data_IF_297811871090
#
_entry.id   IF_297811871090
#
_cell.length_a   1.000
_cell.length_b   1.000
_cell.length_c   1.000
_cell.angle_alpha   90.00
_cell.angle_beta   90.00
_cell.angle_gamma   90.00
#
_symmetry.space_group_name_H-M   'P 1'
#
loop_
_entity.id
_entity.type
_entity.pdbx_description
1 polymer ?
#
# COMPACT_ATOMS: atom_id res chain seq x y z
N UNK A 1 -6.64 -24.01 -2.99
CA UNK A 1 -5.80 -22.94 -3.15
C UNK A 1 -5.81 -23.37 -5.18
N UNK A 2 -4.95 -24.24 -5.72
CA UNK A 2 -5.29 -24.43 -7.10
C UNK A 2 -5.91 -24.21 -8.00
N UNK A 3 -7.38 -24.69 -7.58
CA UNK A 3 -9.04 -24.38 -8.46
C UNK A 3 -8.81 -22.71 -8.34
N UNK A 4 -9.01 -21.73 -7.01
CA UNK A 4 -8.82 -20.23 -7.34
C UNK A 4 -8.11 -19.85 -7.57
N UNK A 5 -6.50 -19.90 -8.09
CA UNK A 5 -5.28 -19.62 -8.72
C UNK A 5 -5.66 -20.00 -10.27
N UNK A 6 -6.69 -21.10 -10.34
CA UNK A 6 -7.15 -21.41 -12.46
C UNK A 6 -7.90 -19.97 -12.45
N UNK A 7 -9.07 -20.38 -11.37
CA UNK A 7 -10.28 -19.29 -11.64
C UNK A 7 -9.75 -17.75 -11.62
N UNK A 8 -8.91 -17.59 -11.28
CA UNK A 8 -8.41 -15.76 -11.16
C UNK A 8 -7.53 -15.82 -12.61
N UNK A 9 -6.74 -16.81 -13.17
CA UNK A 9 -6.12 -16.65 -14.02
C UNK A 9 -7.18 -16.73 -15.30
N UNK A 10 -7.87 -17.33 -15.28
CA UNK A 10 -8.79 -17.66 -16.83
C UNK A 10 -9.66 -16.00 -16.53
N UNK A 11 -10.20 -14.97 -15.34
CA UNK A 11 -10.31 -14.03 -15.29
C UNK A 11 -9.77 -12.66 -15.76
N UNK A 12 -8.29 -12.98 -16.11
CA UNK A 12 -7.51 -11.89 -16.69
C UNK A 12 -8.20 -11.77 -18.13
N UNK A 13 -7.25 -10.45 -18.99
CA UNK A 13 -7.94 -10.38 -19.95
C UNK A 13 -6.84 -10.75 -21.12
N UNK A 14 -7.48 -10.88 -22.94
CA UNK A 14 -6.78 -12.22 -23.38
C UNK A 14 -5.70 -10.91 -24.12
N UNK A 15 -5.12 -10.00 -23.35
CA UNK A 15 -3.69 -9.31 -23.68
C UNK A 15 -2.49 -9.57 -23.22
N UNK A 16 -1.40 -9.03 -23.64
CA UNK A 16 -0.43 -8.99 -23.13
C UNK A 16 -0.21 -8.89 -21.01
N UNK A 17 0.51 -9.98 -20.49
CA UNK A 17 -0.27 -9.82 -19.00
C UNK A 17 0.78 -9.34 -18.11
N UNK A 18 1.30 -8.37 -17.57
CA UNK A 18 2.29 -8.24 -17.08
C UNK A 18 2.89 -9.17 -15.68
N UNK A 19 4.03 -9.96 -16.47
CA UNK A 19 4.93 -10.99 -15.52
C UNK A 19 4.66 -10.47 -13.93
N UNK A 20 4.45 -9.72 -13.58
CA UNK A 20 4.81 -9.40 -11.80
C UNK A 20 3.05 -9.86 -11.55
N UNK A 21 1.94 -9.47 -12.27
CA UNK A 21 0.41 -9.60 -12.26
C UNK A 21 0.13 -11.42 -12.14
N UNK A 22 0.64 -12.08 -13.11
CA UNK A 22 0.79 -13.51 -13.05
C UNK A 22 1.33 -14.04 -12.15
N UNK A 23 2.49 -13.65 -11.83
CA UNK A 23 2.99 -14.67 -10.71
C UNK A 23 2.16 -14.39 -9.68
N UNK A 24 1.77 -13.11 -8.98
CA UNK A 24 1.25 -12.89 -8.08
C UNK A 24 -0.04 -13.44 -7.67
N UNK A 25 -0.91 -13.77 -8.85
CA UNK A 25 -1.69 -14.59 -8.58
C UNK A 25 -1.38 -16.14 -8.33
N UNK A 26 -0.43 -16.50 -8.88
CA UNK A 26 -0.06 -17.78 -8.08
C UNK A 26 0.97 -17.70 -6.98
N UNK A 27 1.45 -16.73 -6.28
CA UNK A 27 1.59 -16.45 -5.39
C UNK A 27 0.86 -15.81 -3.97
N UNK A 28 -0.67 -15.91 -4.64
CA UNK A 28 -1.13 -15.21 -3.74
C UNK A 28 -1.68 -15.29 -2.24
N UNK A 29 -0.91 -16.89 -1.76
CA UNK A 29 -1.40 -17.19 -0.77
C UNK A 29 -0.06 -18.01 -0.03
N UNK A 30 1.13 -17.12 -0.82
CA UNK A 30 2.30 -17.47 -0.53
C UNK A 30 2.53 -16.55 1.06
N UNK A 31 3.72 -16.91 2.00
CA UNK A 31 4.67 -16.20 2.58
C UNK A 31 5.31 -15.27 2.02
N UNK A 32 6.12 -14.58 2.94
CA UNK A 32 6.88 -13.58 2.23
C UNK A 32 8.30 -14.64 1.81
N UNK A 33 8.34 -15.09 2.69
CA UNK A 33 9.35 -16.11 2.86
C UNK A 33 9.37 -17.21 1.50
N UNK A 34 8.28 -17.91 1.26
CA UNK A 34 7.50 -18.89 -0.02
C UNK A 34 8.19 -17.54 -1.55
N UNK A 35 7.18 -17.10 -0.93
CA UNK A 35 7.62 -15.91 -2.19
C UNK A 35 9.19 -15.65 -2.52
N UNK A 36 10.08 -15.85 -1.94
CA UNK A 36 11.39 -15.60 -2.18
C UNK A 36 12.09 -16.70 -2.66
N UNK A 37 11.48 -17.85 -1.98
CA UNK A 37 12.21 -19.16 -2.48
C UNK A 37 12.18 -19.12 -3.64
N UNK A 38 10.56 -19.10 -4.11
CA UNK A 38 10.79 -19.65 -5.56
C UNK A 38 10.98 -18.70 -6.39
N UNK A 39 10.91 -17.20 -5.96
CA UNK A 39 11.82 -16.35 -6.92
C UNK A 39 13.14 -16.76 -7.30
N UNK A 40 13.87 -17.09 -6.10
CA UNK A 40 15.38 -17.68 -6.44
C UNK A 40 15.29 -19.20 -7.01
N UNK A 41 14.33 -19.60 -7.03
CA UNK A 41 14.10 -21.22 -8.05
C UNK A 41 14.57 -20.38 -9.39
N UNK A 42 13.62 -19.74 -9.65
CA UNK A 42 13.23 -19.06 -10.93
C UNK A 42 14.34 -17.90 -11.76
N UNK A 43 15.02 -17.70 -10.68
CA UNK A 43 15.84 -16.67 -10.86
C UNK A 43 15.32 -15.47 -11.53
N UNK A 44 14.45 -14.87 -10.67
CA UNK A 44 13.77 -13.60 -11.16
C UNK A 44 14.22 -12.36 -11.03
N UNK A 45 14.21 -10.85 -11.75
CA UNK A 45 15.18 -9.85 -11.64
C UNK A 45 14.39 -9.54 -10.24
N UNK A 46 15.29 -8.39 -9.66
CA UNK A 46 15.50 -7.56 -8.55
C UNK A 46 13.57 -7.14 -8.79
N UNK A 47 13.42 -6.47 -10.05
CA UNK A 47 12.70 -5.61 -10.07
C UNK A 47 11.23 -6.38 -10.35
N UNK A 48 11.17 -7.93 -10.94
CA UNK A 48 9.88 -8.52 -10.74
C UNK A 48 9.94 -8.55 -9.58
N UNK A 49 10.83 -9.64 -8.43
CA UNK A 49 10.58 -9.78 -6.95
C UNK A 49 10.11 -8.65 -6.63
N UNK A 50 10.24 -7.65 -6.56
CA UNK A 50 9.94 -6.63 -5.25
C UNK A 50 8.34 -5.67 -5.93
N UNK A 51 8.16 -6.31 -7.24
CA UNK A 51 6.61 -5.74 -7.68
C UNK A 51 5.47 -7.21 -7.17
N UNK A 52 6.07 -8.45 -7.52
CA UNK A 52 5.48 -9.39 -6.82
C UNK A 52 5.52 -9.37 -5.01
N UNK A 53 6.20 -9.20 -4.72
CA UNK A 53 6.25 -9.30 -3.12
C UNK A 53 5.18 -7.79 -2.69
N UNK A 54 5.30 -6.99 -3.05
CA UNK A 54 3.93 -5.92 -3.61
C UNK A 54 3.01 -6.11 -3.27
N UNK A 55 2.44 -6.36 -4.24
CA UNK A 55 1.07 -6.81 -5.37
C UNK A 55 0.59 -8.16 -4.00
N UNK A 56 1.55 -9.04 -4.09
CA UNK A 56 0.89 -10.25 -2.83
C UNK A 56 0.38 -9.22 -1.51
N UNK A 57 1.74 -8.69 -0.63
CA UNK A 57 1.37 -7.87 0.08
C UNK A 57 0.78 -6.57 0.46
N UNK A 58 -0.14 -6.49 -0.71
CA UNK A 58 -0.94 -4.92 -0.67
C UNK A 58 -2.18 -5.50 -0.88
N UNK A 59 -2.33 -7.26 -1.74
CA UNK A 59 -4.03 -7.64 -1.45
C UNK A 59 -4.67 -7.84 -0.92
N UNK A 60 -4.31 -8.10 0.65
CA UNK A 60 -5.00 -7.86 1.77
C UNK A 60 -5.76 -6.42 1.85
N UNK A 61 -5.06 -5.36 2.00
CA UNK A 61 -5.25 -4.14 2.20
C UNK A 61 -6.52 -3.75 1.01
N UNK A 62 -6.28 -4.09 -0.15
CA UNK A 62 -7.06 -4.33 -1.54
C UNK A 62 -8.38 -4.76 -0.79
N UNK A 63 -8.85 -6.22 -0.46
CA UNK A 63 -9.25 -6.72 -0.50
C UNK A 63 -10.48 -6.07 0.92
N UNK A 64 -10.06 -5.26 1.63
CA UNK A 64 -10.76 -4.58 2.79
C UNK A 64 -10.78 -2.99 2.22
N UNK A 65 -11.21 -2.70 1.38
CA UNK A 65 -11.21 -1.87 0.36
C UNK A 65 -12.52 -1.13 1.16
N UNK A 66 -13.27 -1.18 1.96
CA UNK A 66 -14.20 -0.24 2.57
C UNK A 66 -14.04 0.46 3.51
N UNK A 67 -12.64 -0.63 4.61
CA UNK A 67 -12.63 -0.05 5.68
C UNK A 67 -11.09 0.26 5.64
N UNK A 68 -10.18 0.71 4.53
CA UNK A 68 -9.22 0.86 3.77
C UNK A 68 -8.90 2.63 4.85
N UNK A 69 -7.63 3.20 5.50
CA UNK A 69 -7.17 4.00 5.93
C UNK A 69 -7.11 5.23 4.29
N UNK A 70 -7.69 6.42 4.60
CA UNK A 70 -7.06 7.27 3.84
C UNK A 70 -5.34 7.20 3.41
N UNK A 71 -4.68 7.87 4.15
CA UNK A 71 -3.26 6.91 3.98
C UNK A 71 -3.12 5.83 3.47
N UNK A 72 -3.73 4.47 3.91
CA UNK A 72 -3.15 3.30 2.30
C UNK A 72 -3.17 3.21 1.23
N UNK A 73 -4.70 4.21 1.06
CA UNK A 73 -5.24 4.27 0.01
C UNK A 73 -4.13 4.76 -0.65
N UNK A 74 -4.05 6.18 -0.43
CA UNK A 74 -2.76 6.89 -0.98
C UNK A 74 -1.84 6.39 -1.32
N UNK A 75 -1.13 5.48 -0.06
CA UNK A 75 -0.36 5.03 -0.59
C UNK A 75 -0.08 3.37 -1.47
N UNK A 76 -1.47 3.08 -1.70
CA UNK A 76 -1.68 2.30 -2.84
C UNK A 76 -1.53 2.63 -3.95
N UNK A 77 -2.49 4.15 -4.17
CA UNK A 77 -2.63 4.82 -5.48
C UNK A 77 -1.21 5.24 -6.17
N UNK A 78 -0.33 5.56 -5.08
CA UNK A 78 0.83 6.00 -5.24
C UNK A 78 2.22 5.13 -5.91
N UNK A 79 1.98 3.92 -5.81
CA UNK A 79 2.94 3.04 -5.87
C UNK A 79 2.66 2.25 -8.07
N UNK A 80 4.08 2.44 -8.67
CA UNK A 80 3.85 2.36 -9.81
C UNK A 80 3.12 0.40 -10.17
N UNK A 81 2.95 -0.25 -9.35
CA UNK A 81 2.36 -1.65 -9.81
C UNK A 81 0.58 -1.31 -9.60
N UNK A 82 0.34 -0.06 -9.30
CA UNK A 82 -1.24 0.22 -8.39
C UNK A 82 -2.46 -0.62 -9.88
N UNK A 83 -1.85 -0.14 -11.20
CA UNK A 83 -2.82 -0.66 -12.20
C UNK A 83 -2.89 -2.88 -11.75
N UNK A 84 -1.90 -3.08 -11.98
CA UNK A 84 -1.47 -4.44 -11.50
C UNK A 84 -2.50 -4.62 -10.68
N UNK A 85 -2.53 -4.32 -8.97
CA UNK A 85 -2.99 -4.50 -7.79
C UNK A 85 -4.59 -4.30 -8.02
N UNK A 86 -5.22 -3.63 -8.67
CA UNK A 86 -6.19 -3.43 -9.63
C UNK A 86 -6.93 -4.42 -9.77
N UNK A 87 -6.24 -5.25 -11.06
CA UNK A 87 -6.45 -6.26 -11.53
C UNK A 87 -6.21 -7.24 -11.53
N UNK A 88 -5.49 -7.61 -10.08
CA UNK A 88 -5.31 -8.69 -9.14
C UNK A 88 -6.51 -8.69 -8.22
N UNK A 89 -6.90 -7.86 -8.04
CA UNK A 89 -8.30 -7.60 -7.05
C UNK A 89 -9.54 -7.99 -8.12
N UNK A 90 -9.91 -7.39 -8.96
CA UNK A 90 -10.64 -7.82 -10.30
C UNK A 90 -10.89 -9.22 -10.37
N UNK A 91 -9.62 -10.04 -10.73
CA UNK A 91 -9.54 -11.62 -11.17
C UNK A 91 -9.94 -12.18 -9.92
N UNK A 92 -9.52 -12.05 -8.18
CA UNK A 92 -9.55 -12.11 -7.12
C UNK A 92 -10.95 -12.06 -6.67
N UNK A 93 -11.80 -11.16 -7.12
CA UNK A 93 -12.88 -11.54 -6.76
C UNK A 93 -14.20 -11.95 -7.38
N UNK A 94 -13.67 -11.87 -8.50
CA UNK A 94 -14.33 -12.95 -9.65
C UNK A 94 -14.08 -14.38 -9.17
N UNK A 95 -13.34 -14.61 -8.67
CA UNK A 95 -12.30 -16.14 -8.57
C UNK A 95 -13.27 -16.40 -7.21
N UNK A 96 -13.60 -15.37 -6.65
CA UNK A 96 -14.04 -16.03 -4.70
C UNK A 96 -15.44 -15.94 -5.09
N UNK A 97 -16.39 -15.50 -5.96
CA UNK A 97 -17.49 -14.89 -6.11
C UNK A 97 -18.35 -13.95 -4.99
N UNK A 98 -17.15 -12.94 -5.18
CA UNK A 98 -17.31 -12.10 -3.30
C UNK A 98 -17.56 -10.52 -4.39
N UNK A 99 -18.08 -10.96 -5.40
CA UNK A 99 -18.37 -9.89 -6.51
C UNK A 99 -17.84 -8.80 -6.42
N UNK A 100 -18.31 -8.11 -7.64
CA UNK A 100 -16.93 -6.66 -8.49
C UNK A 100 -16.90 -5.94 -7.59
N UNK A 101 -17.96 -6.08 -6.55
CA UNK A 101 -18.01 -4.95 -5.05
C UNK A 101 -16.42 -4.12 -4.43
N UNK A 102 -15.86 -5.56 -4.20
CA UNK A 102 -14.49 -4.75 -3.50
C UNK A 102 -13.78 -4.02 -4.46
N UNK A 103 -13.53 -4.05 -6.08
CA UNK A 103 -13.10 -3.61 -7.15
C UNK A 103 -13.81 -2.51 -7.01
N UNK A 104 -15.18 -2.17 -7.61
CA UNK A 104 -15.48 -1.07 -7.53
C UNK A 104 -15.56 0.07 -6.49
N UNK A 105 -15.64 -0.54 -4.83
CA UNK A 105 -15.45 0.16 -4.08
C UNK A 105 -13.79 1.01 -4.03
N UNK A 106 -12.69 0.57 -4.23
CA UNK A 106 -11.69 0.68 -4.24
C UNK A 106 -11.13 1.62 -5.55
N UNK A 107 -11.97 1.43 -6.43
CA UNK A 107 -12.02 2.47 -7.75
C UNK A 107 -12.49 3.48 -7.53
N UNK A 108 -14.06 3.74 -7.01
CA UNK A 108 -14.48 4.75 -6.50
C UNK A 108 -13.81 5.55 -5.42
N UNK A 109 -13.58 4.92 -4.44
CA UNK A 109 -12.68 5.73 -3.53
C UNK A 109 -11.44 6.30 -4.15
N UNK A 110 -10.72 5.93 -4.66
CA UNK A 110 -9.60 6.28 -5.52
C UNK A 110 -9.93 7.17 -6.70
N UNK A 111 -10.71 7.56 -6.98
CA UNK A 111 -11.50 8.36 -8.10
C UNK A 111 -11.57 10.04 -7.27
N UNK A 112 -12.26 9.59 -5.75
CA UNK A 112 -12.50 10.96 -5.10
C UNK A 112 -10.98 11.01 -4.50
N UNK A 113 -9.99 10.63 -4.67
CA UNK A 113 -9.16 11.18 -4.39
C UNK A 113 -7.97 12.13 -5.34
N UNK A 114 -8.04 13.08 -5.23
CA UNK A 114 -7.30 14.26 -6.19
C UNK A 114 -5.66 13.94 -6.51
N UNK A 115 -5.39 13.80 -7.73
CA UNK A 115 -3.81 13.46 -7.75
C UNK A 115 -2.73 14.18 -6.69
N UNK A 116 -3.15 15.82 -7.14
CA UNK A 116 -2.12 15.85 -6.02
C UNK A 116 -1.86 15.59 -4.33
N UNK A 117 -3.22 14.68 -4.54
CA UNK A 117 -3.18 14.57 -2.50
C UNK A 117 -2.54 13.28 -2.36
N UNK A 118 -2.12 12.38 -3.15
CA UNK A 118 -1.75 11.04 -3.79
C UNK A 118 -0.28 11.20 -2.76
N UNK A 119 0.40 11.92 -2.97
CA UNK A 119 1.65 12.19 -2.57
C UNK A 119 1.96 14.02 -2.02
N UNK A 120 1.71 14.18 -1.15
CA UNK A 120 1.69 15.62 -0.62
C UNK A 120 3.04 15.73 -0.45
N UNK A 121 3.99 17.10 -0.23
CA UNK A 121 5.04 16.90 0.54
C UNK A 121 5.12 16.91 1.96
N UNK A 122 5.80 15.91 2.72
CA UNK A 122 5.40 16.43 4.36
C UNK A 122 5.50 17.73 4.79
N UNK A 123 4.49 18.00 5.95
CA UNK A 123 4.76 19.51 6.40
C UNK A 123 5.68 19.77 7.65
N UNK A 124 6.56 18.66 7.82
CA UNK A 124 7.51 18.94 8.58
C UNK A 124 8.60 17.80 8.46
N UNK A 125 9.75 18.43 8.57
CA UNK A 125 11.07 17.65 8.15
C UNK A 125 11.82 17.16 9.52
N UNK A 126 13.32 16.47 9.16
CA UNK A 126 13.63 16.76 10.87
C UNK A 126 14.60 17.57 11.06
N UNK A 127 14.61 18.71 10.47
CA UNK A 127 15.10 19.95 10.89
C UNK A 127 13.75 20.45 11.77
N UNK A 128 12.89 20.23 11.64
CA UNK A 128 11.93 20.97 12.45
C UNK A 128 11.84 20.47 13.70
N UNK A 129 11.82 19.11 13.87
CA UNK A 129 12.29 18.40 15.08
C UNK A 129 13.22 18.88 15.96
N UNK A 130 14.31 18.62 15.00
CA UNK A 130 15.67 19.35 15.62
C UNK A 130 15.68 20.62 16.40
N UNK A 131 15.11 21.68 15.75
CA UNK A 131 14.82 23.03 16.01
C UNK A 131 13.73 23.02 17.40
N UNK A 132 12.97 21.98 17.51
CA UNK A 132 12.38 21.73 18.49
C UNK A 132 13.26 21.12 20.17
N UNK A 133 13.99 20.78 19.69
CA UNK A 133 15.14 20.40 20.53
C UNK A 133 15.10 18.42 20.60
N UNK A 134 14.59 17.64 19.10
CA UNK A 134 14.62 16.62 19.52
C UNK A 134 15.39 15.74 18.87
N UNK A 135 16.36 15.19 19.55
CA UNK A 135 17.72 14.78 18.88
C UNK A 135 17.51 13.83 18.13
N UNK A 136 18.46 13.72 16.90
CA UNK A 136 18.27 12.55 15.74
C UNK A 136 18.04 11.53 16.10
N UNK A 137 17.74 10.88 15.28
CA UNK A 137 18.08 8.79 16.20
C UNK A 137 16.29 8.69 15.10
N UNK A 138 16.06 7.00 15.46
CA UNK A 138 15.20 6.12 15.19
C UNK A 138 14.19 6.80 15.27
N UNK A 139 13.47 7.22 16.34
CA UNK A 139 12.60 8.13 17.21
C UNK A 139 11.83 9.22 16.10
N UNK A 140 12.97 9.96 15.73
CA UNK A 140 12.73 11.20 14.81
C UNK A 140 11.97 10.25 13.36
N UNK A 141 12.73 9.49 12.73
CA UNK A 141 11.93 8.56 11.85
C UNK A 141 10.37 8.01 12.05
N UNK A 142 10.26 7.48 13.64
CA UNK A 142 8.77 7.00 13.61
C UNK A 142 8.39 8.56 14.25
N UNK A 143 8.10 9.60 14.55
CA UNK A 143 7.32 10.47 14.91
C UNK A 143 7.13 11.30 13.45
N UNK A 144 7.87 11.59 12.20
CA UNK A 144 7.96 11.73 11.20
C UNK A 144 6.99 10.88 10.35
N UNK A 145 7.06 9.49 10.43
CA UNK A 145 6.06 8.48 9.66
C UNK A 145 4.77 8.48 10.38
N UNK A 146 4.68 8.87 11.20
CA UNK A 146 3.18 9.11 12.14
C UNK A 146 2.21 10.31 11.87
N UNK A 147 3.60 11.69 11.41
CA UNK A 147 2.65 12.78 11.10
C UNK A 147 2.60 12.70 9.67
N UNK A 148 3.77 12.14 8.90
CA UNK A 148 3.01 12.07 7.81
C UNK A 148 1.98 11.30 7.20
N UNK A 149 1.56 9.91 7.82
CA UNK A 149 0.70 9.53 7.99
C UNK A 149 -0.66 10.32 8.49
N UNK A 150 -0.81 10.82 9.46
CA UNK A 150 -1.79 11.65 9.96
C UNK A 150 -2.06 12.74 8.99
N UNK A 151 -1.09 13.43 8.03
CA UNK A 151 -1.47 13.81 6.84
C UNK A 151 -2.01 13.61 5.95
N UNK A 152 -1.61 12.44 5.41
CA UNK A 152 -1.97 11.40 4.21
C UNK A 152 -3.70 11.76 4.77
N UNK A 153 -3.91 11.45 5.98
CA UNK A 153 -5.17 10.76 6.59
C UNK A 153 -6.00 12.18 6.47
N UNK A 154 -5.99 13.39 6.24
CA UNK A 154 -6.07 14.54 6.30
C UNK A 154 -6.33 15.25 8.03
N UNK A 155 -5.92 14.78 8.65
CA UNK A 155 -5.82 14.83 10.26
C UNK A 155 -5.28 16.29 10.47
N UNK A 156 -4.44 16.12 9.65
CA UNK A 156 -3.37 17.78 9.77
C UNK A 156 -3.29 18.29 8.65
N UNK A 157 -3.38 19.81 8.67
CA UNK A 157 -3.51 20.14 7.38
C UNK A 157 -2.38 21.75 6.99
N UNK A 158 -1.60 22.18 7.98
CA UNK A 158 -0.72 22.69 8.49
C UNK A 158 0.76 22.18 8.89
N UNK A 159 1.85 22.84 8.86
CA UNK A 159 3.11 22.77 9.57
C UNK A 159 3.00 22.53 11.15
N UNK A 160 2.08 23.46 11.70
CA UNK A 160 1.70 24.42 12.83
C UNK A 160 1.07 22.81 13.69
N UNK A 161 0.03 22.52 12.99
CA UNK A 161 -0.55 21.05 13.60
C UNK A 161 0.17 20.04 13.36
N UNK A 162 1.03 19.49 12.50
CA UNK A 162 2.18 18.54 12.34
C UNK A 162 3.16 19.01 13.56
N UNK A 163 3.61 20.03 14.05
CA UNK A 163 4.51 19.82 15.38
C UNK A 163 3.92 19.82 16.46
N UNK A 164 2.35 20.36 16.34
CA UNK A 164 1.55 19.94 17.65
C UNK A 164 1.18 18.45 17.88
N UNK A 165 0.86 17.87 16.71
CA UNK A 165 0.71 16.45 17.17
C UNK A 165 1.91 15.64 17.45
N UNK A 166 3.14 15.92 16.56
CA UNK A 166 4.26 15.22 17.43
C UNK A 166 4.54 15.08 18.69
N UNK A 167 4.30 16.97 19.35
CA UNK A 167 4.91 16.82 20.66
C UNK A 167 3.47 16.47 21.41
N UNK A 168 2.69 15.84 21.04
CA UNK A 168 1.41 15.27 21.76
C UNK A 168 1.69 13.84 22.10
N UNK A 169 2.30 13.25 20.34
CA UNK A 169 3.12 11.94 20.66
C UNK A 169 3.87 11.32 21.74
N UNK A 170 4.67 12.37 21.75
CA UNK A 170 5.45 12.73 22.90
C UNK A 170 5.37 12.76 24.25
N UNK A 171 4.34 13.20 24.54
CA UNK A 171 3.99 13.25 25.67
C UNK A 171 3.33 12.28 26.45
N UNK A 172 2.39 11.93 25.17
CA UNK A 172 1.57 10.65 25.42
C UNK A 172 2.34 9.41 25.24
N UNK A 173 3.25 8.92 24.89
CA UNK A 173 4.51 7.65 24.71
C UNK A 173 5.50 7.99 26.49
N UNK A 174 5.65 8.45 27.11
CA UNK A 174 5.94 9.17 27.80
C UNK A 174 5.39 8.65 29.64
N UNK A 175 4.42 7.43 29.24
CA UNK A 175 3.66 7.21 30.32
C UNK A 175 3.72 5.59 30.32
#
# INVERSE_FOLDING_TARGET
>A
EDELVGRCLAALPDQPIDPALAMAICMRAYSPKGIAEVSRALRLSNRLLSAVVWLVGSLPAARAASSLELADLKTLMAHAECNSLLELLRADSIATGSGINRYDCLVKRAAGVANADITPPPFITGADLADCGIPPGPRVGRLLGAAYRAQLNERITSREQALEYVRDLITSGTG
#
